data_IF_567458134748
#
_entry.id   IF_567458134748
#
_cell.length_a   1.000
_cell.length_b   1.000
_cell.length_c   1.000
_cell.angle_alpha   90.00
_cell.angle_beta   90.00
_cell.angle_gamma   90.00
#
_symmetry.space_group_name_H-M   'P 1'
#
loop_
_entity.id
_entity.type
_entity.pdbx_description
1 polymer ?
#
# COMPACT_ATOMS: atom_id res chain seq x y z
N UNK A 1 34.23 -6.49 9.78
CA UNK A 1 34.54 -6.23 11.62
C UNK A 1 33.48 -6.24 12.00
N UNK A 2 33.77 -7.00 13.31
CA UNK A 2 32.43 -6.56 14.09
C UNK A 2 32.68 -5.87 15.11
N UNK A 3 32.12 -4.86 16.07
CA UNK A 3 31.90 -4.01 16.99
C UNK A 3 30.94 -4.56 17.75
N UNK A 4 31.04 -4.57 19.12
CA UNK A 4 30.21 -4.77 20.49
C UNK A 4 30.01 -3.66 20.70
N UNK A 5 28.43 -2.88 20.94
CA UNK A 5 27.97 -1.89 21.19
C UNK A 5 27.22 -2.49 22.65
N UNK A 6 28.52 -2.14 23.76
CA UNK A 6 27.40 -2.47 24.74
C UNK A 6 27.37 -1.53 25.93
N UNK A 7 25.94 -1.08 26.15
CA UNK A 7 25.77 -0.80 27.49
C UNK A 7 26.25 -1.70 29.09
N UNK A 8 26.41 -1.09 29.85
CA UNK A 8 27.03 -1.55 31.12
C UNK A 8 25.87 -1.54 32.24
N UNK A 9 25.71 -2.31 32.96
CA UNK A 9 24.57 -2.47 33.76
C UNK A 9 25.58 -2.66 35.13
N UNK A 10 24.98 -2.74 36.36
CA UNK A 10 25.23 -3.49 37.74
C UNK A 10 25.68 -4.66 38.06
N UNK A 11 25.12 -5.64 37.00
CA UNK A 11 25.10 -6.78 36.95
C UNK A 11 26.38 -7.33 35.65
N UNK A 12 26.77 -6.18 35.04
CA UNK A 12 28.28 -6.29 34.33
C UNK A 12 29.50 -6.27 35.51
N UNK A 13 30.84 -6.30 35.54
CA UNK A 13 31.16 -7.47 34.24
C UNK A 13 30.77 -8.48 34.27
N UNK A 14 30.58 -8.66 35.55
CA UNK A 14 30.63 -10.33 36.48
C UNK A 14 29.42 -10.29 37.63
N UNK A 15 29.01 -11.39 37.57
CA UNK A 15 28.35 -11.86 39.07
C UNK A 15 28.02 -13.36 39.19
N UNK A 16 28.62 -13.39 40.50
CA UNK A 16 28.32 -15.12 41.00
C UNK A 16 29.21 -16.42 40.02
N UNK A 17 30.53 -15.44 39.69
CA UNK A 17 31.05 -16.07 38.87
C UNK A 17 30.69 -16.66 37.82
N UNK A 18 30.22 -15.86 37.19
CA UNK A 18 29.80 -16.02 35.83
C UNK A 18 29.29 -14.80 35.13
N UNK A 19 29.88 -14.67 33.63
CA UNK A 19 29.98 -13.50 32.72
C UNK A 19 28.42 -12.69 32.86
N UNK A 20 28.84 -11.26 33.06
CA UNK A 20 27.63 -10.54 32.69
C UNK A 20 27.49 -10.38 31.28
N UNK A 21 26.60 -9.67 30.64
CA UNK A 21 25.96 -9.82 29.27
C UNK A 21 26.86 -9.36 28.35
N UNK A 22 27.48 -8.29 28.91
CA UNK A 22 28.83 -7.66 28.13
C UNK A 22 29.82 -9.07 27.88
N UNK A 23 30.35 -9.27 28.71
CA UNK A 23 31.94 -10.70 29.00
C UNK A 23 30.83 -11.78 27.91
N UNK A 24 29.66 -12.14 28.45
CA UNK A 24 29.28 -13.33 27.72
C UNK A 24 29.05 -13.52 26.21
N UNK A 25 29.19 -11.97 25.15
CA UNK A 25 28.97 -11.76 23.97
C UNK A 25 30.41 -11.74 23.50
N UNK A 26 31.30 -10.92 24.16
CA UNK A 26 32.43 -10.71 23.92
C UNK A 26 33.03 -12.52 23.82
N UNK A 27 33.00 -12.89 24.82
CA UNK A 27 33.83 -14.46 24.49
C UNK A 27 32.98 -15.13 23.38
N UNK A 28 31.55 -15.51 22.95
CA UNK A 28 31.23 -15.98 22.52
C UNK A 28 30.93 -15.60 20.86
N UNK A 29 30.98 -14.54 20.59
CA UNK A 29 30.94 -13.46 19.46
C UNK A 29 32.73 -12.94 19.26
N UNK A 30 33.69 -12.45 19.70
CA UNK A 30 34.31 -12.30 19.49
C UNK A 30 34.85 -10.78 18.37
N UNK A 31 34.38 -10.18 19.19
CA UNK A 31 34.53 -8.66 18.32
C UNK A 31 35.35 -8.18 18.24
N UNK A 32 35.96 -7.68 17.20
CA UNK A 32 37.33 -6.86 16.99
C UNK A 32 37.49 -5.16 17.49
N UNK A 33 36.33 -4.99 18.39
CA UNK A 33 36.40 -4.04 18.94
C UNK A 33 35.11 -3.74 19.71
N UNK A 34 35.08 -3.15 21.27
CA UNK A 34 34.46 -2.73 21.96
C UNK A 34 33.62 -1.31 22.31
N UNK A 35 32.54 -0.89 22.22
CA UNK A 35 32.30 0.42 22.53
C UNK A 35 31.18 0.37 23.85
N UNK A 36 31.79 0.51 25.18
CA UNK A 36 30.82 0.72 25.83
C UNK A 36 30.49 2.06 26.89
N UNK A 37 29.01 1.49 26.72
CA UNK A 37 27.90 2.81 27.07
C UNK A 37 27.96 2.68 28.22
N UNK A 38 27.74 4.48 28.95
CA UNK A 38 27.78 4.45 29.87
C UNK A 38 26.75 5.29 30.57
N UNK A 39 26.13 4.98 31.44
CA UNK A 39 25.09 6.27 32.01
C UNK A 39 26.27 7.21 33.13
N UNK A 40 25.83 7.79 33.71
CA UNK A 40 26.50 8.95 34.65
C UNK A 40 27.26 8.20 36.00
N UNK A 41 26.32 7.10 36.48
CA UNK A 41 26.26 6.17 37.51
C UNK A 41 27.28 5.11 36.95
N UNK A 42 27.16 4.21 35.74
CA UNK A 42 28.31 3.31 35.74
C UNK A 42 29.60 4.10 34.98
N UNK A 43 29.28 5.09 34.62
CA UNK A 43 30.90 5.51 34.28
C UNK A 43 31.45 6.40 35.65
N UNK A 44 30.61 6.74 36.61
CA UNK A 44 31.63 7.07 38.10
C UNK A 44 32.45 5.60 38.94
N UNK A 45 31.41 4.41 38.58
CA UNK A 45 31.87 3.11 38.57
C UNK A 45 33.03 2.74 38.41
N UNK A 46 33.06 2.93 36.87
CA UNK A 46 34.04 2.68 35.90
C UNK A 46 35.44 3.62 36.22
N UNK A 47 35.25 4.97 36.49
CA UNK A 47 36.41 5.82 37.14
C UNK A 47 37.20 5.15 37.98
N UNK A 48 36.10 4.95 39.14
CA UNK A 48 36.67 4.73 40.47
C UNK A 48 37.40 3.09 40.48
N UNK A 49 37.10 1.74 39.69
CA UNK A 49 37.34 0.92 39.63
C UNK A 49 37.72 0.05 38.59
N UNK A 50 37.96 0.24 36.91
CA UNK A 50 38.21 0.08 35.94
C UNK A 50 37.63 -1.65 35.81
N UNK A 51 36.27 -1.65 36.17
CA UNK A 51 35.65 -3.13 36.38
C UNK A 51 35.64 -3.64 35.14
N UNK A 52 34.81 -2.58 34.12
CA UNK A 52 34.30 -3.01 33.18
C UNK A 52 35.39 -3.30 32.14
N UNK A 53 36.16 -3.00 31.68
CA UNK A 53 37.72 -2.54 31.26
C UNK A 53 38.44 -3.84 31.53
N UNK A 54 38.91 -4.28 32.94
CA UNK A 54 39.28 -4.89 33.28
C UNK A 54 39.00 -6.53 32.79
N UNK A 55 37.28 -6.91 33.08
CA UNK A 55 36.58 -8.00 32.97
C UNK A 55 37.21 -8.40 31.18
N UNK A 56 36.62 -7.39 30.13
CA UNK A 56 37.16 -7.34 28.76
C UNK A 56 38.25 -8.07 28.69
N UNK A 57 39.51 -7.16 28.70
CA UNK A 57 40.77 -7.87 28.90
C UNK A 57 41.19 -9.31 29.69
N UNK A 58 39.87 -9.87 30.66
CA UNK A 58 40.25 -10.98 31.03
C UNK A 58 40.15 -12.08 30.05
N UNK A 59 38.92 -11.56 29.55
CA UNK A 59 37.73 -12.71 28.58
C UNK A 59 38.81 -12.44 27.05
N UNK A 60 39.00 -11.26 26.43
CA UNK A 60 39.60 -10.86 25.11
C UNK A 60 41.06 -9.88 25.44
N UNK A 61 41.88 -10.32 25.83
CA UNK A 61 43.14 -9.75 26.14
C UNK A 61 43.89 -9.02 24.89
N UNK A 62 43.75 -7.65 25.16
CA UNK A 62 44.24 -6.22 24.27
C UNK A 62 42.65 -6.01 23.18
N UNK A 63 41.60 -6.51 23.42
CA UNK A 63 40.72 -5.84 22.42
C UNK A 63 40.51 -4.92 22.74
N UNK A 64 40.71 -3.70 21.57
CA UNK A 64 40.17 -2.43 21.45
C UNK A 64 38.88 -1.65 22.41
N UNK A 65 39.05 -1.01 23.28
CA UNK A 65 38.00 -0.38 24.00
C UNK A 65 37.60 0.99 23.81
N UNK A 66 36.60 1.46 23.49
CA UNK A 66 36.03 3.06 23.19
C UNK A 66 34.98 3.10 24.38
N UNK A 67 35.09 4.34 25.40
CA UNK A 67 34.10 4.33 26.31
C UNK A 67 33.11 5.60 25.55
N UNK A 68 31.76 5.39 25.80
CA UNK A 68 30.25 6.51 25.41
C UNK A 68 30.07 7.10 27.05
N UNK A 69 30.25 8.05 27.37
CA UNK A 69 29.85 8.55 28.18
C UNK A 69 28.75 9.33 28.44
N UNK A 70 28.00 9.18 28.74
CA UNK A 70 26.37 9.67 28.26
C UNK A 70 25.85 10.93 29.00
N UNK A 71 26.27 10.68 30.64
CA UNK A 71 26.29 12.23 31.59
C UNK A 71 24.76 11.79 32.05
N UNK A 72 23.96 10.88 31.27
CA UNK A 72 22.34 10.31 31.90
C UNK A 72 22.44 9.99 33.37
N UNK A 73 21.87 11.09 34.29
CA UNK A 73 21.25 10.79 35.30
C UNK A 73 19.77 9.95 35.55
N UNK A 74 18.95 10.92 35.27
CA UNK A 74 17.42 9.90 35.31
C UNK A 74 17.31 8.54 33.93
N UNK A 75 18.41 7.47 34.59
CA UNK A 75 18.35 6.63 33.80
C UNK A 75 17.11 5.64 33.67
N UNK A 76 16.00 6.04 34.63
CA UNK A 76 14.23 5.47 34.59
C UNK A 76 13.45 6.18 33.79
N UNK A 77 14.14 7.40 32.74
CA UNK A 77 13.07 7.74 32.06
C UNK A 77 13.95 7.73 30.48
N UNK A 78 12.62 7.46 29.09
CA UNK A 78 13.22 6.72 28.35
C UNK A 78 13.45 8.02 27.62
N UNK A 79 12.64 9.46 27.67
CA UNK A 79 13.24 10.64 27.55
C UNK A 79 14.78 11.26 27.14
N UNK A 80 15.75 10.55 28.90
CA UNK A 80 16.78 10.79 28.62
C UNK A 80 18.05 9.76 27.26
N UNK A 81 17.29 8.99 26.60
CA UNK A 81 17.75 8.36 26.26
C UNK A 81 17.44 8.28 24.13
N UNK A 82 16.21 9.01 24.35
CA UNK A 82 15.50 8.88 23.00
C UNK A 82 16.36 9.49 21.76
N UNK A 83 17.09 10.26 22.02
CA UNK A 83 18.26 11.04 21.11
C UNK A 83 19.74 10.46 21.64
N UNK A 84 20.31 10.50 22.59
CA UNK A 84 21.16 10.39 22.66
C UNK A 84 21.87 8.55 22.62
N UNK A 85 21.43 8.17 22.90
CA UNK A 85 21.73 6.09 22.67
C UNK A 85 21.84 6.05 21.04
N UNK A 86 20.30 6.31 20.19
CA UNK A 86 20.79 5.98 18.88
C UNK A 86 21.66 6.75 18.30
N UNK A 87 21.93 8.32 18.61
CA UNK A 87 23.23 8.73 18.17
C UNK A 87 24.58 8.13 18.04
N UNK A 88 24.56 7.88 19.56
CA UNK A 88 26.11 6.92 19.84
C UNK A 88 26.21 5.94 19.05
N UNK A 89 24.93 5.17 18.77
CA UNK A 89 25.33 3.56 18.01
C UNK A 89 25.66 4.14 16.43
N UNK A 90 24.72 5.17 15.80
CA UNK A 90 25.03 5.80 14.65
C UNK A 90 26.27 6.36 14.12
N UNK A 91 26.95 7.11 15.44
CA UNK A 91 27.98 7.60 15.65
C UNK A 91 29.24 6.15 15.46
N UNK A 92 28.69 5.38 15.71
CA UNK A 92 30.05 4.07 15.89
C UNK A 92 29.61 3.97 14.35
N UNK A 93 28.34 3.17 13.88
CA UNK A 93 28.28 3.14 12.73
C UNK A 93 29.00 4.18 11.87
N UNK A 94 28.96 5.42 11.43
CA UNK A 94 29.72 6.13 10.75
C UNK A 94 31.32 6.34 10.97
N UNK A 95 31.88 5.69 11.95
CA UNK A 95 33.10 5.63 12.14
C UNK A 95 33.67 4.23 11.54
N UNK A 96 32.73 3.45 11.61
CA UNK A 96 33.17 2.05 10.62
C UNK A 96 31.86 1.77 10.18
N UNK A 97 31.77 2.33 8.71
CA UNK A 97 30.50 1.74 7.92
C UNK A 97 30.45 1.00 7.48
N UNK A 98 31.03 -0.39 7.20
CA UNK A 98 30.97 -1.75 7.10
C UNK A 98 31.11 -2.33 7.71
N UNK A 99 30.86 -2.21 9.49
CA UNK A 99 31.40 -3.04 10.67
C UNK A 99 30.01 -3.10 10.93
N UNK A 100 29.70 -4.80 11.24
CA UNK A 100 28.55 -5.25 11.94
C UNK A 100 28.61 -4.78 13.03
N UNK A 101 27.40 -4.08 13.86
CA UNK A 101 27.44 -3.82 15.09
C UNK A 101 26.57 -4.61 15.80
N UNK A 102 27.05 -5.26 17.08
CA UNK A 102 26.42 -6.37 17.64
C UNK A 102 26.11 -5.52 18.91
N UNK A 103 24.59 -5.30 18.89
CA UNK A 103 23.95 -4.80 20.39
C UNK A 103 23.25 -5.26 21.36
N UNK A 104 24.22 -5.21 22.58
CA UNK A 104 24.11 -5.81 23.83
C UNK A 104 22.32 -5.46 24.49
N UNK A 105 21.30 -6.31 24.01
CA UNK A 105 20.14 -6.20 24.51
C UNK A 105 20.07 -6.62 26.09
N UNK A 106 20.92 -7.15 26.83
CA UNK A 106 20.98 -7.68 28.01
C UNK A 106 21.00 -6.96 29.03
N UNK A 107 22.32 -5.72 28.92
CA UNK A 107 22.64 -4.85 29.79
C UNK A 107 22.20 -3.64 29.48
N UNK A 108 22.37 -3.00 30.88
CA UNK A 108 21.66 -1.45 30.99
C UNK A 108 20.42 -1.65 31.46
N UNK A 109 19.56 -0.27 31.43
CA UNK A 109 18.12 -0.02 31.99
C UNK A 109 17.59 -0.73 31.28
N UNK A 110 16.26 -1.21 31.58
CA UNK A 110 14.89 -1.83 30.26
C UNK A 110 14.66 -0.49 29.58
N UNK A 111 14.60 0.56 29.50
CA UNK A 111 14.45 1.98 28.45
C UNK A 111 16.07 1.79 27.60
N UNK A 112 17.14 1.26 27.72
CA UNK A 112 18.39 1.37 27.03
C UNK A 112 18.48 -0.03 26.15
N UNK A 113 17.67 -1.42 26.39
CA UNK A 113 17.43 -2.17 26.10
C UNK A 113 16.29 -2.33 24.83
N UNK A 114 15.19 -1.61 25.32
CA UNK A 114 14.05 -1.67 24.13
C UNK A 114 14.94 -0.66 23.31
N UNK A 115 15.19 0.24 23.42
CA UNK A 115 15.72 1.21 22.41
C UNK A 115 16.54 0.61 21.35
N UNK A 116 17.76 -0.48 21.93
CA UNK A 116 18.74 -0.65 21.03
C UNK A 116 17.91 -2.02 20.32
N UNK A 117 16.89 -2.67 20.92
CA UNK A 117 16.59 -3.76 20.49
C UNK A 117 15.27 -3.34 18.70
N UNK A 118 15.10 -1.94 19.27
CA UNK A 118 14.03 -1.07 17.94
C UNK A 118 15.19 -0.83 17.20
N UNK A 119 16.40 -0.69 17.39
CA UNK A 119 17.72 -0.28 16.53
C UNK A 119 18.14 -1.17 15.60
N UNK A 120 18.14 -2.91 16.52
CA UNK A 120 18.36 -3.92 15.83
C UNK A 120 17.35 -4.69 14.76
N UNK A 121 15.94 -3.85 14.90
CA UNK A 121 14.57 -4.16 14.55
C UNK A 121 14.81 -3.09 13.28
N UNK A 122 15.26 -2.20 13.19
CA UNK A 122 15.06 -1.02 11.69
C UNK A 122 16.29 -0.71 10.35
N UNK A 123 17.54 -1.01 11.40
CA UNK A 123 18.51 -1.60 10.66
C UNK A 123 19.55 -2.69 10.85
N UNK A 124 20.00 -3.09 9.14
CA UNK A 124 20.60 -4.37 8.58
C UNK A 124 21.92 -4.78 9.30
N UNK A 125 22.42 -3.35 9.71
CA UNK A 125 23.87 -3.20 10.05
C UNK A 125 23.85 -3.52 11.54
N UNK A 126 23.17 -3.58 12.38
CA UNK A 126 22.67 -3.84 13.32
C UNK A 126 22.28 -5.13 13.70
N UNK A 127 22.42 -6.10 15.06
CA UNK A 127 22.67 -7.34 15.29
C UNK A 127 22.37 -7.48 17.04
N UNK A 128 20.98 -7.61 17.41
CA UNK A 128 20.98 -7.67 18.63
C UNK A 128 21.07 -9.03 19.45
N UNK A 129 22.08 -9.04 20.47
CA UNK A 129 22.25 -10.37 21.01
C UNK A 129 21.53 -10.17 22.18
N UNK A 130 20.87 -11.16 23.10
CA UNK A 130 20.13 -11.42 24.48
C UNK A 130 20.89 -12.23 24.89
N UNK A 131 21.53 -12.18 25.89
CA UNK A 131 22.00 -13.02 27.11
C UNK A 131 20.69 -13.02 27.93
N UNK A 132 20.29 -15.00 28.65
CA UNK A 132 19.62 -15.35 29.60
C UNK A 132 20.82 -15.39 31.15
N UNK A 133 20.14 -14.89 31.82
CA UNK A 133 20.84 -14.85 33.23
C UNK A 133 21.26 -16.58 33.69
N UNK A 134 22.35 -16.49 34.44
CA UNK A 134 22.32 -17.78 34.67
C UNK A 134 21.57 -19.08 35.20
N UNK A 135 21.14 -18.26 36.18
CA UNK A 135 19.53 -19.15 36.70
C UNK A 135 18.02 -19.28 35.85
N UNK A 136 18.26 -18.15 35.10
CA UNK A 136 16.90 -17.95 33.68
C UNK A 136 16.22 -17.77 34.71
N UNK A 137 16.30 -16.87 35.95
CA UNK A 137 15.56 -15.94 36.69
C UNK A 137 15.86 -14.70 36.78
N UNK A 138 15.01 -13.60 37.25
CA UNK A 138 15.38 -12.32 37.52
C UNK A 138 16.73 -12.19 39.05
N UNK A 139 17.64 -11.71 38.76
CA UNK A 139 18.64 -11.73 39.78
C UNK A 139 18.50 -10.55 40.95
N UNK A 140 16.93 -10.31 41.67
CA UNK A 140 16.66 -9.32 42.22
C UNK A 140 17.89 -9.46 43.69
N UNK A 141 17.73 -10.52 43.29
CA UNK A 141 18.35 -11.07 45.56
C UNK A 141 19.98 -11.21 45.77
N UNK A 142 20.32 -10.80 44.65
CA UNK A 142 22.10 -10.73 44.96
C UNK A 142 22.69 -9.48 44.59
N UNK A 143 24.03 -9.37 45.93
CA UNK A 143 24.70 -7.65 45.63
C UNK A 143 25.24 -8.02 44.80
N UNK A 144 25.10 -6.82 43.89
CA UNK A 144 26.01 -6.18 43.00
C UNK A 144 27.29 -6.30 43.42
N UNK A 145 28.54 -6.57 42.54
CA UNK A 145 29.76 -6.21 42.75
C UNK A 145 30.03 -4.91 43.19
N UNK A 146 30.88 -4.50 43.98
CA UNK A 146 30.72 -3.19 44.72
C UNK A 146 32.64 -2.86 44.31
N UNK A 147 33.30 -3.55 44.16
CA UNK A 147 34.96 -2.73 43.94
C UNK A 147 35.74 -3.90 42.88
N UNK A 148 36.71 -3.61 42.55
CA UNK A 148 37.96 -4.07 42.01
C UNK A 148 38.13 -5.39 41.88
N UNK A 149 38.25 -5.76 43.70
CA UNK A 149 39.08 -6.75 44.17
C UNK A 149 38.08 -8.12 44.30
N UNK A 150 37.17 -7.64 43.87
CA UNK A 150 36.03 -8.32 44.13
C UNK A 150 35.54 -9.11 43.11
N UNK A 151 36.13 -7.95 41.70
CA UNK A 151 35.66 -8.51 40.51
C UNK A 151 36.76 -9.80 40.04
N UNK A 152 38.20 -8.81 40.36
CA UNK A 152 39.57 -10.02 40.26
C UNK A 152 39.30 -11.31 40.59
N UNK A 153 38.85 -11.41 42.09
CA UNK A 153 38.63 -12.88 42.50
C UNK A 153 37.34 -13.64 42.04
N UNK A 154 36.03 -12.71 41.48
CA UNK A 154 35.29 -13.47 40.54
C UNK A 154 35.36 -13.83 39.19
N UNK A 155 36.61 -13.08 38.53
CA UNK A 155 37.07 -13.30 37.53
C UNK A 155 37.24 -14.83 37.21
N UNK A 156 38.58 -14.71 38.35
CA UNK A 156 39.77 -16.34 38.73
C UNK A 156 38.80 -17.42 38.62
N UNK A 157 37.32 -17.28 39.40
CA UNK A 157 36.70 -18.46 39.34
C UNK A 157 35.70 -18.89 38.53
N UNK A 158 35.85 -17.62 37.80
CA UNK A 158 34.55 -17.62 36.18
C UNK A 158 34.45 -18.78 35.93
N UNK A 159 32.73 -19.64 35.92
CA UNK A 159 32.41 -20.39 35.51
C UNK A 159 32.39 -20.80 33.95
N UNK A 160 32.21 -19.69 33.23
CA UNK A 160 32.28 -19.39 31.82
C UNK A 160 33.58 -19.53 31.41
N UNK A 161 34.44 -19.52 31.72
CA UNK A 161 35.75 -19.89 31.62
C UNK A 161 36.21 -21.52 30.96
N UNK A 162 35.14 -22.34 32.13
CA UNK A 162 35.57 -23.60 32.19
C UNK A 162 34.77 -23.91 30.64
N UNK A 163 36.03 -25.22 29.88
CA UNK A 163 35.68 -25.93 28.75
C UNK A 163 34.52 -26.28 28.27
N UNK A 164 33.32 -26.13 27.77
CA UNK A 164 32.15 -26.52 27.67
C UNK A 164 31.12 -25.91 28.63
N UNK A 165 31.63 -24.49 28.99
CA UNK A 165 30.51 -23.66 29.15
C UNK A 165 29.40 -23.23 27.99
N UNK A 166 28.04 -22.94 28.62
CA UNK A 166 26.87 -23.21 27.75
C UNK A 166 26.69 -21.68 27.18
N UNK A 167 26.59 -21.56 25.45
CA UNK A 167 26.42 -20.45 25.56
C UNK A 167 24.79 -19.99 25.59
N UNK A 168 24.93 -18.66 26.61
CA UNK A 168 23.13 -17.87 26.55
C UNK A 168 22.96 -16.93 26.47
N UNK A 169 24.20 -16.56 24.66
CA UNK A 169 23.47 -15.94 23.50
C UNK A 169 22.08 -16.39 22.92
N UNK A 170 21.37 -15.61 22.35
CA UNK A 170 20.13 -15.91 21.88
C UNK A 170 20.20 -14.20 20.80
N UNK A 171 19.70 -14.58 19.44
CA UNK A 171 19.40 -13.95 18.48
C UNK A 171 17.60 -13.48 18.36
N UNK A 172 16.97 -12.80 19.51
CA UNK A 172 15.76 -12.75 19.01
C UNK A 172 15.09 -12.71 17.58
N UNK A 173 14.35 -13.17 16.79
CA UNK A 173 14.06 -12.73 15.72
C UNK A 173 13.04 -11.60 15.67
N UNK A 174 13.69 -9.91 15.66
CA UNK A 174 12.83 -8.97 15.65
C UNK A 174 12.85 -8.67 15.16
N UNK A 175 13.20 -9.17 13.16
CA UNK A 175 12.47 -8.58 12.17
C UNK A 175 11.38 -9.22 12.16
N UNK A 176 10.35 -9.91 12.61
CA UNK A 176 8.85 -10.04 12.64
C UNK A 176 8.03 -8.87 13.23
N UNK A 177 8.93 -7.97 13.94
CA UNK A 177 8.36 -6.42 14.12
C UNK A 177 8.34 -5.57 13.03
N UNK A 178 9.10 -5.40 12.40
CA UNK A 178 8.96 -4.81 11.33
C UNK A 178 8.04 -5.16 10.03
N UNK A 179 7.67 -6.77 10.03
CA UNK A 179 6.65 -7.27 9.29
C UNK A 179 5.54 -6.84 9.54
N UNK A 180 5.39 -7.05 10.95
CA UNK A 180 3.91 -6.56 11.33
C UNK A 180 3.84 -5.03 10.98
N UNK A 181 4.57 -4.10 11.06
CA UNK A 181 4.37 -2.80 10.55
C UNK A 181 4.51 -2.23 8.88
N UNK A 182 5.12 -3.01 8.19
CA UNK A 182 4.73 -2.97 6.94
C UNK A 182 3.58 -3.89 6.45
N UNK A 183 2.89 -4.89 6.72
CA UNK A 183 2.12 -5.48 6.27
C UNK A 183 0.83 -4.24 6.77
N UNK A 184 0.75 -3.81 7.94
CA UNK A 184 -0.23 -2.75 7.72
C UNK A 184 -0.32 -1.48 6.77
N UNK A 185 0.94 -0.80 6.89
CA UNK A 185 1.37 -0.06 5.46
C UNK A 185 0.76 -0.48 4.14
N UNK A 186 0.93 -1.45 3.78
CA UNK A 186 0.49 -2.69 2.52
C UNK A 186 -1.19 -2.50 2.44
N UNK A 187 -1.45 -3.02 3.47
CA UNK A 187 -2.79 -2.99 3.64
C UNK A 187 -3.55 -1.56 3.33
N UNK A 188 -3.02 -0.72 4.23
CA UNK A 188 -3.79 1.01 4.35
C UNK A 188 -3.40 1.36 2.91
N UNK A 189 -2.42 1.04 1.85
CA UNK A 189 -2.49 1.41 0.94
C UNK A 189 -3.57 0.03 -0.31
N UNK A 190 -3.75 -0.84 -0.26
CA UNK A 190 -4.50 -1.64 -0.80
C UNK A 190 -6.14 -0.91 -0.88
N UNK A 191 -6.34 -0.63 0.71
CA UNK A 191 -7.63 -0.18 1.04
C UNK A 191 -8.07 1.01 0.25
N UNK A 192 -7.17 1.62 0.18
CA UNK A 192 -6.87 3.29 -0.71
C UNK A 192 -7.23 2.62 -2.13
N UNK A 193 -6.92 1.70 -2.79
CA UNK A 193 -6.27 1.32 -4.29
C UNK A 193 -5.24 1.63 -4.66
N UNK A 194 -4.22 2.11 -3.77
CA UNK A 194 -3.11 2.23 -4.35
C UNK A 194 -2.50 0.94 -4.70
N UNK A 195 -2.63 0.18 -5.62
CA UNK A 195 -1.28 -0.89 -5.11
C UNK A 195 -0.39 -0.79 -5.98
N UNK A 196 0.24 0.41 -6.89
CA UNK A 196 1.65 0.51 -7.30
C UNK A 196 2.74 0.50 -5.85
N UNK A 197 1.83 1.04 -4.96
CA UNK A 197 2.45 1.87 -4.15
C UNK A 197 2.73 0.02 -3.09
N UNK A 198 1.69 -0.35 -3.20
CA UNK A 198 1.84 -1.79 -2.61
C UNK A 198 2.73 -2.53 -2.35
N UNK A 199 2.43 -2.49 -4.33
CA UNK A 199 4.08 -3.42 -4.91
C UNK A 199 5.17 -3.40 -4.74
N UNK A 200 5.54 -1.40 -4.80
CA UNK A 200 7.11 -1.89 -4.70
C UNK A 200 7.20 -1.80 -2.94
N UNK A 201 6.26 -2.08 -1.85
CA UNK A 201 6.98 -2.42 -0.31
C UNK A 201 6.66 -3.91 -0.36
N UNK A 202 6.03 -4.65 -1.00
CA UNK A 202 5.95 -6.05 -1.08
C UNK A 202 7.04 -6.78 -1.79
N UNK A 203 7.23 -6.42 -3.19
CA UNK A 203 8.10 -7.36 -4.03
C UNK A 203 9.38 -7.79 -3.63
N UNK A 204 9.80 -6.83 -2.91
CA UNK A 204 11.47 -7.46 -2.66
C UNK A 204 11.59 -8.13 -1.26
N UNK A 205 10.39 -8.57 -0.31
CA UNK A 205 10.41 -8.88 0.59
C UNK A 205 10.16 -9.72 0.62
N UNK A 206 11.43 -10.85 1.57
CA UNK A 206 11.11 -12.31 1.05
C UNK A 206 10.12 -12.85 2.31
N UNK A 207 9.48 -12.11 3.18
CA UNK A 207 8.54 -12.41 4.04
C UNK A 207 7.04 -12.05 4.24
N UNK A 208 6.99 -11.66 2.90
CA UNK A 208 5.96 -11.32 2.35
C UNK A 208 4.97 -12.95 1.39
N UNK A 209 4.48 -13.31 1.69
CA UNK A 209 3.75 -14.59 0.99
C UNK A 209 3.57 -14.04 -0.41
N UNK A 210 4.13 -15.11 -0.89
CA UNK A 210 4.20 -15.41 -2.77
C UNK A 210 2.28 -15.24 -3.08
N UNK A 211 1.44 -15.97 -2.41
CA UNK A 211 0.10 -15.05 -3.47
C UNK A 211 -0.28 -14.25 -3.15
N UNK A 212 0.11 -13.42 -2.06
CA UNK A 212 -0.13 -11.82 -1.50
C UNK A 212 0.25 -11.00 -2.67
N UNK A 213 1.55 -11.09 -2.66
CA UNK A 213 2.38 -10.67 -4.10
C UNK A 213 1.99 -10.81 -5.37
N UNK A 214 1.06 -11.83 -5.36
CA UNK A 214 0.40 -12.21 -6.85
C UNK A 214 -0.43 -11.50 -7.61
N UNK A 215 -1.36 -11.69 -5.93
CA UNK A 215 -2.71 -10.92 -6.05
C UNK A 215 -2.35 -9.08 -6.31
N UNK A 216 -1.83 -8.36 -5.53
CA UNK A 216 -1.01 -6.89 -5.22
C UNK A 216 -1.04 -7.14 -6.72
N UNK A 217 0.06 -7.66 -7.42
CA UNK A 217 0.89 -7.39 -8.55
C UNK A 217 -0.65 -7.29 -9.72
N UNK A 218 -1.68 -8.43 -9.72
CA UNK A 218 -3.01 -8.45 -10.61
C UNK A 218 -3.40 -7.26 -10.28
N UNK A 219 -3.88 -6.56 -8.54
CA UNK A 219 -4.79 -5.67 -8.82
C UNK A 219 -3.61 -4.65 -9.36
N UNK A 220 -2.72 -4.43 -9.26
CA UNK A 220 -1.84 -3.18 -9.94
C UNK A 220 -2.44 -3.33 -11.66
N UNK A 221 -2.04 -4.24 -12.05
CA UNK A 221 -2.45 -4.46 -13.90
C UNK A 221 -4.08 -4.20 -14.02
N UNK A 222 -4.79 -4.75 -13.45
CA UNK A 222 -6.20 -4.36 -13.32
C UNK A 222 -6.40 -3.01 -13.27
N UNK A 223 -6.02 -2.30 -12.12
CA UNK A 223 -6.25 -0.95 -11.92
C UNK A 223 -5.88 -0.05 -12.72
N UNK A 224 -4.63 -0.43 -13.55
CA UNK A 224 -4.17 0.64 -14.77
C UNK A 224 -4.61 -0.26 -16.12
N UNK A 225 -5.69 -0.29 -15.92
CA UNK A 225 -6.76 -0.95 -17.39
C UNK A 225 -5.40 -1.65 -18.20
N UNK A 226 -4.43 -2.40 -17.67
CA UNK A 226 -3.47 -3.30 -18.41
C UNK A 226 -4.40 -4.77 -18.43
N UNK A 227 -5.68 -4.55 -18.57
CA UNK A 227 -6.61 -6.08 -18.62
C UNK A 227 -5.76 -7.52 -19.16
N UNK A 228 -4.96 -7.59 -20.21
CA UNK A 228 -4.20 -8.62 -20.95
C UNK A 228 -3.33 -8.94 -19.85
N UNK A 229 -2.54 -7.73 -19.04
CA UNK A 229 -0.85 -8.35 -18.32
C UNK A 229 -1.87 -8.81 -16.68
N UNK A 230 -3.01 -8.17 -16.08
CA UNK A 230 -3.63 -8.96 -15.48
C UNK A 230 -3.92 -10.34 -15.75
N UNK A 231 -4.98 -10.22 -16.81
CA UNK A 231 -5.34 -12.06 -17.13
C UNK A 231 -4.12 -13.19 -16.96
N UNK A 232 -2.76 -12.47 -17.90
CA UNK A 232 -1.46 -13.44 -17.72
C UNK A 232 -1.21 -14.21 -16.26
N UNK A 233 -1.64 -13.08 -15.05
CA UNK A 233 -1.16 -13.54 -14.30
C UNK A 233 -2.14 -14.20 -13.27
N UNK A 234 -3.45 -14.32 -13.55
CA UNK A 234 -4.37 -15.08 -13.29
C UNK A 234 -5.77 -14.56 -13.89
N UNK A 235 -6.59 -15.88 -14.44
CA UNK A 235 -8.01 -14.97 -14.54
C UNK A 235 -9.34 -15.83 -13.34
N UNK A 236 -8.83 -16.71 -12.43
CA UNK A 236 -9.34 -17.30 -11.14
C UNK A 236 -8.71 -17.35 -10.25
N UNK A 237 -9.55 -17.07 -9.23
CA UNK A 237 -9.35 -16.97 -7.79
C UNK A 237 -10.12 -17.63 -6.88
N UNK A 238 -9.97 -18.44 -6.23
CA UNK A 238 -10.63 -18.75 -4.90
C UNK A 238 -12.12 -19.49 -5.75
N UNK A 239 -11.86 -20.17 -6.54
CA UNK A 239 -13.24 -20.70 -7.70
C UNK A 239 -14.16 -19.91 -8.89
N UNK A 240 -13.62 -18.75 -8.30
CA UNK A 240 -14.47 -17.34 -9.21
C UNK A 240 -13.53 -16.53 -10.17
N UNK A 241 -14.67 -16.60 -11.45
CA UNK A 241 -13.88 -15.77 -12.14
C UNK A 241 -13.71 -14.64 -12.34
N UNK A 242 -12.91 -13.87 -12.63
CA UNK A 242 -12.01 -12.72 -12.50
C UNK A 242 -12.65 -11.15 -13.46
N UNK A 243 -12.49 -12.18 -14.68
CA UNK A 243 -13.45 -11.73 -15.58
C UNK A 243 -14.54 -12.76 -16.34
N UNK A 244 -15.29 -12.31 -16.07
CA UNK A 244 -16.58 -13.09 -16.45
C UNK A 244 -17.38 -12.92 -17.53
N UNK A 245 -16.77 -11.94 -18.47
CA UNK A 245 -17.04 -11.26 -19.75
C UNK A 245 -16.17 -11.18 -20.55
N UNK A 246 -16.78 -11.03 -22.04
CA UNK A 246 -15.69 -11.22 -23.13
C UNK A 246 -15.50 -9.69 -24.09
N UNK A 247 -14.91 -10.32 -24.49
CA UNK A 247 -14.30 -8.97 -25.78
C UNK A 247 -14.85 -7.02 -25.24
N UNK A 248 -15.62 -6.86 -25.85
CA UNK A 248 -16.05 -5.40 -26.00
C UNK A 248 -16.79 -5.07 -24.65
N UNK A 249 -17.48 -6.23 -24.03
CA UNK A 249 -18.25 -5.78 -22.71
C UNK A 249 -17.32 -6.15 -21.50
N UNK A 250 -16.42 -6.98 -21.40
CA UNK A 250 -15.31 -6.75 -20.91
C UNK A 250 -14.85 -5.73 -20.78
N UNK A 251 -14.47 -4.96 -21.78
CA UNK A 251 -13.47 -3.23 -21.80
C UNK A 251 -14.57 -2.14 -21.30
N UNK A 252 -15.67 -2.83 -21.81
CA UNK A 252 -16.64 -1.61 -20.86
C UNK A 252 -16.75 -1.62 -19.00
N UNK A 253 -16.68 -3.13 -18.49
CA UNK A 253 -16.68 -3.30 -16.91
C UNK A 253 -15.28 -2.70 -16.31
N UNK A 254 -14.43 -2.93 -17.31
CA UNK A 254 -13.01 -3.16 -16.58
C UNK A 254 -13.06 -1.39 -16.52
N UNK A 255 -13.47 -0.62 -17.72
CA UNK A 255 -13.42 0.41 -17.34
C UNK A 255 -14.32 1.28 -16.60
N UNK A 256 -15.27 0.56 -16.22
CA UNK A 256 -16.41 1.18 -15.31
C UNK A 256 -15.99 1.16 -14.19
N UNK A 257 -15.47 -0.23 -13.68
CA UNK A 257 -14.50 -0.60 -12.69
C UNK A 257 -13.62 0.32 -12.08
N UNK A 258 -12.63 1.18 -12.88
CA UNK A 258 -11.60 1.93 -12.94
C UNK A 258 -12.41 3.17 -12.41
N UNK A 259 -13.51 3.78 -13.40
CA UNK A 259 -14.17 4.72 -12.64
C UNK A 259 -14.77 4.73 -11.40
N UNK A 260 -15.31 3.54 -10.89
CA UNK A 260 -15.74 3.51 -9.51
C UNK A 260 -14.58 3.74 -8.76
N UNK A 261 -13.40 3.07 -8.77
CA UNK A 261 -11.89 3.88 -7.90
C UNK A 261 -12.31 5.25 -7.92
N UNK A 262 -11.53 5.66 -9.15
CA UNK A 262 -11.79 7.41 -9.12
C UNK A 262 -13.08 7.82 -8.29
N UNK A 263 -14.28 7.65 -8.03
CA UNK A 263 -15.32 7.92 -7.93
C UNK A 263 -15.10 7.88 -6.19
N UNK A 264 -15.29 6.70 -5.84
CA UNK A 264 -14.42 6.50 -4.04
C UNK A 264 -13.33 6.63 -3.49
N UNK A 265 -12.17 7.25 -4.50
CA UNK A 265 -10.71 8.14 -3.81
C UNK A 265 -11.23 9.56 -4.54
N UNK A 266 -12.52 9.93 -4.89
CA UNK A 266 -12.97 11.49 -4.60
C UNK A 266 -12.31 12.35 -5.53
N UNK A 267 -11.49 11.17 -6.73
CA UNK A 267 -10.43 11.89 -7.70
C UNK A 267 -11.56 12.16 -8.46
N UNK A 268 -12.29 13.03 -8.95
CA UNK A 268 -13.56 13.63 -9.45
C UNK A 268 -13.18 14.25 -10.39
N UNK A 269 -12.18 15.11 -10.90
CA UNK A 269 -11.38 15.05 -12.11
C UNK A 269 -11.36 14.25 -13.38
N UNK A 270 -10.34 12.82 -13.11
CA UNK A 270 -10.34 12.06 -14.12
C UNK A 270 -11.64 11.17 -13.66
N UNK A 271 -12.49 11.30 -12.57
CA UNK A 271 -13.77 10.46 -13.13
C UNK A 271 -14.81 11.10 -14.17
N UNK A 272 -14.62 12.22 -14.09
CA UNK A 272 -15.34 13.15 -15.28
C UNK A 272 -14.67 13.05 -17.06
N UNK A 273 -13.08 12.85 -16.94
CA UNK A 273 -12.72 12.89 -17.85
C UNK A 273 -13.18 11.38 -18.46
N UNK A 274 -13.10 10.44 -17.71
CA UNK A 274 -13.72 8.96 -18.42
C UNK A 274 -14.96 8.83 -18.66
N UNK A 275 -15.97 10.04 -18.79
CA UNK A 275 -17.37 9.37 -18.71
C UNK A 275 -17.44 9.65 -20.05
N UNK A 276 -16.63 10.54 -21.18
CA UNK A 276 -17.03 10.74 -22.08
C UNK A 276 -17.03 9.57 -23.88
N UNK A 277 -15.37 8.57 -23.22
CA UNK A 277 -15.13 7.52 -23.76
C UNK A 277 -16.13 6.62 -23.56
N UNK A 278 -16.12 6.36 -21.70
CA UNK A 278 -17.32 5.39 -21.43
C UNK A 278 -18.79 5.34 -22.26
N UNK A 279 -19.34 6.25 -21.50
CA UNK A 279 -20.57 6.54 -22.91
C UNK A 279 -20.55 6.74 -24.31
N UNK A 280 -19.63 7.10 -24.61
CA UNK A 280 -19.54 6.83 -26.19
C UNK A 280 -19.26 5.37 -26.62
N UNK A 281 -18.91 4.47 -25.91
CA UNK A 281 -18.32 2.92 -25.83
C UNK A 281 -19.54 2.40 -25.23
N UNK A 282 -19.89 2.33 -24.09
CA UNK A 282 -21.29 2.01 -23.97
C UNK A 282 -22.75 2.64 -24.93
N UNK A 283 -22.67 3.89 -25.20
CA UNK A 283 -23.87 3.33 -26.45
C UNK A 283 -23.97 3.13 -27.93
N UNK A 284 -22.72 3.12 -27.96
CA UNK A 284 -22.21 2.87 -29.24
C UNK A 284 -22.53 0.90 -29.42
N UNK A 285 -22.05 0.12 -28.28
CA UNK A 285 -22.32 -0.98 -27.93
C UNK A 285 -24.20 -1.20 -28.06
N UNK A 286 -24.64 -0.60 -27.39
CA UNK A 286 -26.13 -0.35 -27.19
C UNK A 286 -27.02 -0.18 -28.30
N UNK A 287 -26.19 0.73 -29.41
CA UNK A 287 -27.13 1.13 -30.48
C UNK A 287 -26.66 0.05 -31.48
N UNK A 288 -25.76 -1.24 -31.52
CA UNK A 288 -25.42 -2.07 -32.62
C UNK A 288 -26.49 -2.81 -32.01
N UNK A 289 -26.87 -3.60 -30.99
CA UNK A 289 -27.81 -4.48 -30.00
C UNK A 289 -28.85 -3.88 -30.14
N UNK A 290 -29.77 -2.95 -29.94
CA UNK A 290 -30.86 -2.67 -29.57
C UNK A 290 -31.87 -1.59 -30.21
N UNK A 291 -30.90 -0.95 -31.51
CA UNK A 291 -31.28 -0.57 -32.19
C UNK A 291 -32.04 -0.69 -33.79
N UNK A 292 -33.27 -0.81 -34.05
CA UNK A 292 -33.81 -0.58 -35.65
C UNK A 292 -32.83 -0.37 -36.80
N UNK A 293 -32.53 0.92 -36.66
CA UNK A 293 -31.60 2.13 -36.82
C UNK A 293 -30.09 1.78 -37.26
N UNK A 294 -29.34 1.12 -38.45
CA UNK A 294 -28.52 0.58 -38.28
C UNK A 294 -27.19 2.42 -38.36
N UNK A 295 -27.46 3.02 -37.54
CA UNK A 295 -26.34 4.07 -37.11
C UNK A 295 -25.34 4.25 -37.88
N UNK A 296 -24.49 3.11 -36.98
CA UNK A 296 -23.10 2.72 -37.47
C UNK A 296 -23.08 2.59 -38.84
N UNK A 297 -23.66 1.92 -39.91
CA UNK A 297 -23.38 1.51 -41.02
C UNK A 297 -23.90 3.29 -41.96
N UNK A 298 -24.67 4.04 -41.54
CA UNK A 298 -24.45 5.12 -42.12
C UNK A 298 -23.36 6.26 -41.42
N UNK A 299 -22.67 6.27 -40.91
CA UNK A 299 -20.94 6.84 -40.76
C UNK A 299 -20.13 6.71 -42.04
N UNK A 300 -19.66 8.08 -42.09
CA UNK A 300 -18.60 7.78 -43.66
C UNK A 300 -17.15 8.31 -42.30
N UNK A 301 -16.15 7.88 -43.91
CA UNK A 301 -15.27 8.09 -43.51
C UNK A 301 -14.72 9.31 -43.30
N UNK A 302 -13.94 10.35 -42.92
CA UNK A 302 -13.52 11.55 -43.04
C UNK A 302 -12.61 11.95 -42.43
N UNK A 303 -11.59 12.44 -43.00
CA UNK A 303 -9.87 12.62 -42.32
C UNK A 303 -10.02 11.06 -41.33
N UNK A 304 -10.05 10.31 -41.35
CA UNK A 304 -9.80 9.61 -40.25
C UNK A 304 -10.94 9.49 -38.98
N UNK A 305 -11.92 10.16 -39.36
CA UNK A 305 -13.15 10.14 -38.09
C UNK A 305 -14.11 9.41 -38.80
N UNK A 306 -15.21 8.98 -38.12
CA UNK A 306 -16.75 8.61 -38.05
C UNK A 306 -17.69 9.57 -37.91
N UNK A 307 -17.88 10.09 -39.13
CA UNK A 307 -18.96 11.17 -39.26
C UNK A 307 -20.42 10.85 -39.79
N UNK A 308 -21.27 11.32 -39.27
CA UNK A 308 -22.38 10.96 -39.82
C UNK A 308 -23.06 12.93 -40.68
N UNK A 309 -22.98 12.31 -41.68
CA UNK A 309 -23.37 13.44 -43.13
C UNK A 309 -24.88 13.38 -43.19
N UNK A 310 -24.92 14.81 -43.19
CA UNK A 310 -26.32 15.32 -43.74
C UNK A 310 -26.66 15.01 -44.63
N UNK A 311 -25.92 14.91 -45.77
CA UNK A 311 -26.06 14.78 -46.97
C UNK A 311 -26.49 13.37 -47.33
N UNK A 312 -25.46 12.17 -46.32
CA UNK A 312 -25.60 10.68 -46.87
C UNK A 312 -27.11 10.48 -46.00
N UNK A 313 -27.02 11.02 -44.60
CA UNK A 313 -28.64 11.02 -43.99
C UNK A 313 -30.04 10.60 -44.90
N UNK A 314 -30.09 11.93 -45.31
CA UNK A 314 -30.92 12.11 -46.07
C UNK A 314 -31.60 10.77 -47.16
N UNK A 315 -30.94 10.00 -47.30
CA UNK A 315 -30.68 9.00 -48.52
C UNK A 315 -31.17 7.39 -48.07
N UNK A 316 -30.81 7.95 -46.43
CA UNK A 316 -31.04 6.43 -45.59
C UNK A 316 -32.48 5.86 -45.03
N UNK A 317 -32.26 4.79 -44.95
CA UNK A 317 -33.23 4.15 -44.42
C UNK A 317 -33.92 5.21 -42.55
N UNK A 318 -34.86 5.71 -42.53
CA UNK A 318 -35.18 6.47 -41.23
C UNK A 318 -34.60 7.61 -41.22
N UNK A 319 -33.93 8.26 -42.00
CA UNK A 319 -32.08 8.86 -42.36
C UNK A 319 -33.52 10.57 -42.45
N UNK A 320 -34.09 10.78 -43.26
CA UNK A 320 -34.85 12.03 -43.13
C UNK A 320 -35.67 11.99 -42.04
N UNK A 321 -36.03 11.21 -41.54
CA UNK A 321 -37.35 11.82 -40.18
C UNK A 321 -36.19 11.77 -39.46
N UNK A 322 -34.77 11.24 -38.89
CA UNK A 322 -33.80 11.36 -38.12
C UNK A 322 -33.32 12.75 -38.16
N UNK A 323 -32.94 13.48 -39.31
CA UNK A 323 -32.69 15.30 -39.35
C UNK A 323 -33.87 15.57 -39.21
N UNK A 324 -34.62 15.81 -39.75
CA UNK A 324 -35.68 16.44 -39.05
C UNK A 324 -36.20 16.48 -37.36
N UNK A 325 -35.99 15.21 -37.08
CA UNK A 325 -35.59 15.31 -35.36
C UNK A 325 -34.57 15.73 -34.73
N UNK A 326 -33.02 15.70 -35.58
CA UNK A 326 -32.21 16.00 -35.05
C UNK A 326 -32.32 18.06 -34.71
N UNK A 327 -32.62 18.76 -36.38
CA UNK A 327 -32.96 19.84 -35.87
C UNK A 327 -33.73 20.35 -35.17
N UNK A 328 -34.66 19.93 -34.41
CA UNK A 328 -35.89 20.34 -33.48
C UNK A 328 -34.84 19.79 -32.25
N UNK A 329 -34.43 19.16 -32.15
CA UNK A 329 -33.59 18.67 -31.05
C UNK A 329 -32.58 19.96 -30.29
N UNK A 330 -31.36 20.20 -31.46
CA UNK A 330 -30.48 21.43 -30.97
C UNK A 330 -31.10 22.66 -31.39
N UNK A 331 -30.17 23.42 -30.50
CA UNK A 331 -30.36 25.07 -30.97
C UNK A 331 -30.20 25.24 -32.19
N UNK A 332 -29.71 24.82 -33.46
CA UNK A 332 -29.46 24.92 -34.69
C UNK A 332 -29.18 23.79 -35.36
N UNK A 333 -29.98 23.67 -36.62
CA UNK A 333 -29.87 22.99 -37.38
C UNK A 333 -28.90 21.85 -37.01
N UNK A 334 -29.08 20.31 -37.48
CA UNK A 334 -27.89 19.84 -37.74
C UNK A 334 -26.84 19.60 -38.32
N UNK A 335 -25.72 19.92 -37.90
CA UNK A 335 -23.92 19.92 -39.00
C UNK A 335 -23.64 18.48 -38.54
N UNK A 336 -22.88 18.70 -39.88
CA UNK A 336 -21.99 17.24 -39.89
C UNK A 336 -21.18 16.97 -38.75
N UNK A 337 -20.87 16.33 -37.94
CA UNK A 337 -20.31 15.48 -36.96
C UNK A 337 -20.06 14.44 -37.12
N UNK A 338 -18.53 14.33 -36.06
CA UNK A 338 -18.14 12.89 -35.37
C UNK A 338 -19.34 12.47 -34.45
N UNK A 339 -19.60 11.28 -34.93
CA UNK A 339 -20.66 10.53 -33.74
C UNK A 339 -20.26 10.45 -32.47
N UNK A 340 -21.02 10.89 -31.69
CA UNK A 340 -20.40 11.49 -30.10
C UNK A 340 -21.64 10.45 -29.46
N UNK A 341 -21.74 10.72 -27.69
CA UNK A 341 -22.35 10.16 -27.00
C UNK A 341 -23.29 10.84 -27.35
N UNK A 342 -23.44 12.15 -27.08
CA UNK A 342 -24.83 13.39 -26.76
C UNK A 342 -25.34 12.64 -28.26
N UNK A 343 -24.96 12.76 -29.97
CA UNK A 343 -25.74 12.49 -30.39
C UNK A 343 -25.97 11.19 -30.57
N UNK A 344 -25.48 10.01 -29.99
CA UNK A 344 -26.28 9.13 -29.82
C UNK A 344 -27.17 8.77 -28.82
N UNK A 345 -27.07 9.81 -27.65
CA UNK A 345 -28.41 10.61 -26.90
C UNK A 345 -29.76 10.68 -27.92
N UNK A 346 -29.43 11.66 -28.76
CA UNK A 346 -30.58 11.93 -29.28
C UNK A 346 -31.43 10.90 -30.44
N UNK A 347 -30.32 9.53 -30.74
CA UNK A 347 -30.57 8.96 -31.61
C UNK A 347 -31.61 7.99 -30.73
N UNK A 348 -30.87 7.60 -29.20
CA UNK A 348 -32.01 7.00 -28.33
C UNK A 348 -33.79 7.45 -28.42
N UNK A 349 -33.61 9.06 -28.29
CA UNK A 349 -34.61 9.97 -27.32
C UNK A 349 -35.37 9.55 -29.01
N UNK A 350 -34.82 9.79 -30.53
CA UNK A 350 -35.81 9.35 -31.49
C UNK A 350 -36.00 7.89 -31.68
N UNK A 351 -35.51 6.81 -31.51
CA UNK A 351 -35.93 5.63 -31.30
C UNK A 351 -37.18 4.97 -30.46
N UNK A 352 -37.23 6.33 -29.35
CA UNK A 352 -38.20 6.10 -28.61
C UNK A 352 -39.73 6.65 -28.59
N UNK A 353 -39.12 7.85 -29.57
CA UNK A 353 -40.59 8.35 -30.67
C UNK A 353 -40.88 6.93 -31.58
N UNK A 354 -40.07 6.46 -32.59
CA UNK A 354 -40.71 6.10 -33.14
C UNK A 354 -40.51 4.12 -33.24
N UNK A 355 -40.97 3.87 -31.97
CA UNK A 355 -40.19 2.27 -31.98
C UNK A 355 -39.54 2.07 -32.45
N UNK A 356 -38.28 2.30 -32.76
CA UNK A 356 -37.27 2.19 -33.47
C UNK A 356 -36.04 1.26 -32.25
N UNK A 357 -36.94 0.49 -31.88
CA UNK A 357 -35.72 -0.89 -30.62
C UNK A 357 -36.54 -1.80 -30.95
N UNK A 358 -35.39 -2.81 -31.51
CA UNK A 358 -35.34 -4.44 -31.33
C UNK A 358 -36.11 -5.39 -30.31
N UNK A 359 -35.78 -4.73 -28.96
CA UNK A 359 -36.30 -4.72 -27.66
C UNK A 359 -36.84 -3.53 -27.06
N UNK A 360 -38.16 -3.04 -27.06
CA UNK A 360 -38.60 -1.66 -26.68
C UNK A 360 -39.13 -1.40 -25.10
N UNK A 361 -39.04 -2.75 -24.72
CA UNK A 361 -39.11 -3.02 -23.19
C UNK A 361 -37.85 -2.48 -22.24
N UNK A 362 -36.85 -3.32 -22.92
CA UNK A 362 -35.78 -3.14 -22.45
C UNK A 362 -34.97 -1.09 -23.03
N UNK A 363 -35.47 -0.90 -24.26
CA UNK A 363 -35.36 0.68 -24.32
C UNK A 363 -35.84 1.33 -23.87
N UNK A 364 -37.60 1.43 -22.97
CA UNK A 364 -37.88 1.69 -22.14
C UNK A 364 -37.31 2.36 -20.89
N UNK A 365 -36.70 0.89 -20.28
CA UNK A 365 -35.92 0.36 -18.89
C UNK A 365 -34.93 1.45 -19.15
N UNK A 366 -34.14 1.41 -20.58
CA UNK A 366 -32.91 1.90 -20.58
C UNK A 366 -32.60 3.75 -20.25
N UNK A 367 -33.95 4.07 -21.35
CA UNK A 367 -34.44 5.38 -21.26
C UNK A 367 -35.16 6.38 -19.88
N UNK A 368 -35.17 5.31 -18.79
CA UNK A 368 -35.98 5.33 -17.45
C UNK A 368 -34.97 5.99 -16.92
N UNK A 369 -33.60 5.68 -17.11
CA UNK A 369 -32.97 5.74 -15.96
C UNK A 369 -32.58 7.51 -15.66
N UNK A 370 -32.49 7.85 -14.84
CA UNK A 370 -32.51 9.14 -14.34
C UNK A 370 -31.50 10.60 -15.61
N UNK A 371 -30.62 9.80 -16.23
CA UNK A 371 -29.86 9.86 -16.62
C UNK A 371 -29.77 10.36 -18.39
N UNK A 372 -30.50 9.52 -18.65
CA UNK A 372 -31.19 9.50 -19.92
C UNK A 372 -32.47 9.67 -20.09
N UNK A 373 -33.01 10.26 -19.22
CA UNK A 373 -34.56 10.64 -19.34
C UNK A 373 -34.66 11.61 -20.21
N UNK A 374 -35.66 11.90 -21.11
CA UNK A 374 -35.23 13.62 -22.04
C UNK A 374 -35.84 14.56 -21.21
N UNK A 375 -37.14 14.32 -20.21
CA UNK A 375 -37.73 15.24 -19.42
C UNK A 375 -36.32 16.03 -18.02
N UNK A 376 -35.71 14.99 -18.29
CA UNK A 376 -34.05 15.77 -17.14
C UNK A 376 -33.19 16.57 -17.97
N UNK A 377 -32.31 17.01 -17.26
CA UNK A 377 -31.03 17.94 -18.19
C UNK A 377 -29.74 17.26 -17.85
N UNK A 378 -29.76 16.43 -17.47
CA UNK A 378 -28.71 15.67 -16.56
C UNK A 378 -27.76 15.73 -17.67
N UNK A 379 -27.56 14.56 -18.51
CA UNK A 379 -27.04 14.49 -19.61
C UNK A 379 -26.22 15.76 -20.38
N UNK A 380 -26.92 16.86 -20.82
CA UNK A 380 -26.56 17.65 -21.11
C UNK A 380 -25.60 18.86 -20.06
N UNK A 381 -25.94 18.62 -18.82
CA UNK A 381 -25.55 19.26 -17.63
C UNK A 381 -23.54 18.70 -17.83
N UNK A 382 -24.08 17.16 -17.86
CA UNK A 382 -22.91 16.26 -17.63
C UNK A 382 -21.86 16.61 -18.72
N UNK A 383 -22.77 16.50 -19.58
CA UNK A 383 -21.84 16.96 -21.06
C UNK A 383 -20.66 18.19 -20.71
N UNK A 384 -21.32 19.47 -20.35
CA UNK A 384 -21.20 20.70 -20.15
C UNK A 384 -19.82 20.40 -18.81
N UNK A 385 -19.99 20.13 -17.64
CA UNK A 385 -19.49 19.58 -16.97
C UNK A 385 -17.94 19.54 -16.98
N UNK A 386 -18.10 18.07 -17.79
CA UNK A 386 -17.13 17.09 -18.19
C UNK A 386 -15.97 17.96 -19.03
N UNK A 387 -16.92 18.80 -20.38
CA UNK A 387 -16.06 19.75 -21.64
C UNK A 387 -15.20 20.45 -21.08
N UNK A 388 -16.00 21.04 -19.65
CA UNK A 388 -15.08 21.54 -19.14
C UNK A 388 -13.66 21.55 -18.72
N UNK A 389 -14.14 20.32 -17.45
CA UNK A 389 -13.33 19.22 -16.97
C UNK A 389 -11.97 19.15 -18.24
N UNK A 390 -12.13 18.48 -19.36
CA UNK A 390 -11.39 17.84 -19.92
C UNK A 390 -10.29 19.28 -21.11
N UNK A 391 -11.36 20.28 -20.84
CA UNK A 391 -10.25 21.64 -21.89
C UNK A 391 -10.09 23.11 -21.37
N UNK A 392 -10.73 22.82 -19.89
CA UNK A 392 -9.72 23.93 -18.58
C UNK A 392 -9.32 23.30 -17.35
N UNK A 393 -8.43 24.33 -16.86
CA UNK A 393 -8.24 23.91 -15.64
C UNK A 393 -9.02 24.37 -14.68
N UNK A 394 -10.06 23.07 -14.15
CA UNK A 394 -10.97 23.70 -13.16
C UNK A 394 -10.68 22.65 -12.36
N UNK A 395 -11.14 23.20 -11.15
CA UNK A 395 -11.56 22.28 -9.81
C UNK A 395 -12.68 21.02 -10.36
N UNK A 396 -12.97 20.38 -9.87
CA UNK A 396 -13.70 19.14 -9.87
C UNK A 396 -14.00 18.74 -8.06
N UNK A 397 -15.40 19.36 -7.35
CA UNK A 397 -15.70 18.48 -6.22
C UNK A 397 -16.92 17.76 -6.31
N UNK A 398 -17.19 17.06 -5.12
CA UNK A 398 -18.34 16.62 -5.22
C UNK A 398 -19.49 17.69 -5.54
N UNK A 399 -19.19 18.68 -4.53
CA UNK A 399 -20.16 19.96 -4.35
C UNK A 399 -20.60 20.36 -5.87
N UNK A 400 -19.11 20.25 -6.58
CA UNK A 400 -18.86 20.99 -7.80
C UNK A 400 -20.31 20.30 -8.92
N UNK A 401 -19.66 19.25 -8.81
CA UNK A 401 -20.46 17.81 -9.42
C UNK A 401 -22.20 17.62 -9.41
N UNK A 402 -22.03 17.94 -8.23
CA UNK A 402 -24.00 18.40 -7.54
C UNK A 402 -24.81 19.53 -7.90
N UNK A 403 -23.58 20.79 -7.83
CA UNK A 403 -24.64 22.04 -8.25
C UNK A 403 -24.28 21.97 -10.07
N UNK A 404 -23.79 21.67 -10.80
CA UNK A 404 -23.79 21.77 -11.98
C UNK A 404 -24.49 20.77 -12.77
N UNK A 405 -24.53 19.40 -12.20
CA UNK A 405 -25.12 18.60 -13.42
C UNK A 405 -26.80 18.13 -12.04
N UNK A 406 -26.31 18.84 -11.07
CA UNK A 406 -27.78 17.80 -10.40
C UNK A 406 -27.56 17.15 -9.96
N UNK A 407 -26.45 16.27 -10.17
CA UNK A 407 -26.40 14.04 -9.52
C UNK A 407 -25.43 14.96 -8.74
N UNK A 408 -25.18 13.43 -7.56
CA UNK A 408 -23.82 13.40 -6.88
C UNK A 408 -23.23 12.46 -7.89
N UNK A 409 -21.47 12.37 -7.84
CA UNK A 409 -21.12 11.58 -8.14
C UNK A 409 -21.16 9.96 -8.34
N UNK A 410 -22.07 9.58 -6.76
CA UNK A 410 -22.75 7.98 -6.58
C UNK A 410 -23.61 7.69 -7.73
N UNK A 411 -24.54 9.15 -7.44
CA UNK A 411 -25.89 8.89 -8.63
C UNK A 411 -25.70 8.91 -10.12
N UNK A 412 -24.44 9.60 -10.73
CA UNK A 412 -23.91 9.03 -12.09
C UNK A 412 -23.16 7.84 -11.79
N UNK A 413 -22.44 7.56 -11.21
CA UNK A 413 -21.98 5.98 -11.06
C UNK A 413 -23.17 5.15 -11.10
N UNK A 414 -24.37 5.01 -10.41
CA UNK A 414 -25.37 4.48 -9.86
C UNK A 414 -26.02 4.04 -11.79
N UNK A 415 -26.50 5.07 -12.53
CA UNK A 415 -26.83 5.16 -13.58
C UNK A 415 -26.33 4.08 -14.80
N UNK A 416 -24.92 4.98 -14.47
CA UNK A 416 -23.70 3.63 -15.29
C UNK A 416 -24.12 2.06 -15.04
N UNK A 417 -24.18 1.94 -14.20
CA UNK A 417 -24.32 0.48 -13.58
C UNK A 417 -25.84 -0.21 -13.86
N UNK A 418 -26.72 0.55 -13.83
CA UNK A 418 -27.69 0.51 -14.06
C UNK A 418 -27.98 0.27 -15.54
N UNK A 419 -27.44 1.04 -16.59
CA UNK A 419 -27.23 0.84 -18.32
C UNK A 419 -26.68 -0.28 -18.14
N UNK A 420 -25.58 -0.37 -17.75
CA UNK A 420 -24.70 -1.90 -18.57
C UNK A 420 -25.73 -3.47 -17.53
N UNK A 421 -26.28 -2.77 -16.72
CA UNK A 421 -27.44 -3.79 -16.36
C UNK A 421 -28.48 -4.26 -17.05
N UNK A 422 -29.07 -2.99 -17.57
CA UNK A 422 -29.96 -3.19 -18.64
C UNK A 422 -29.70 -4.11 -20.18
N UNK A 423 -28.29 -3.55 -20.27
CA UNK A 423 -27.45 -4.10 -21.65
C UNK A 423 -26.89 -5.78 -21.49
N UNK A 424 -26.36 -5.64 -20.28
CA UNK A 424 -25.26 -6.70 -20.24
C UNK A 424 -26.57 -8.07 -19.13
N UNK A 425 -27.76 -7.77 -18.68
CA UNK A 425 -27.83 -8.24 -17.37
C UNK A 425 -27.50 -8.08 -15.89
N UNK A 426 -28.24 -8.64 -15.43
CA UNK A 426 -28.28 -8.46 -13.93
C UNK A 426 -26.66 -9.03 -12.79
N UNK A 427 -26.27 -9.87 -13.85
CA UNK A 427 -25.27 -10.37 -13.09
C UNK A 427 -23.90 -9.41 -13.22
N UNK A 428 -23.86 -8.31 -14.16
CA UNK A 428 -23.00 -7.43 -14.19
C UNK A 428 -22.57 -6.68 -12.50
N UNK A 429 -23.92 -6.23 -11.67
CA UNK A 429 -23.41 -5.75 -10.85
C UNK A 429 -23.17 -6.54 -9.65
N UNK A 430 -22.69 -7.94 -10.02
CA UNK A 430 -21.51 -8.88 -8.89
C UNK A 430 -19.83 -8.15 -9.10
N UNK A 431 -20.35 -7.50 -10.18
CA UNK A 431 -18.51 -7.11 -10.19
C UNK A 431 -18.16 -5.45 -9.51
N UNK A 432 -19.44 -5.20 -9.01
CA UNK A 432 -19.27 -3.66 -8.10
C UNK A 432 -18.98 -3.88 -6.97
N UNK A 433 -18.56 -5.05 -6.13
CA UNK A 433 -17.69 -5.38 -5.32
C UNK A 433 -16.07 -5.76 -5.56
N UNK A 434 -15.81 -6.09 -7.34
CA UNK A 434 -14.85 -6.87 -7.40
C UNK A 434 -13.51 -6.44 -6.82
N UNK A 435 -12.90 -5.03 -6.45
CA UNK A 435 -11.93 -4.93 -5.90
C UNK A 435 -12.09 -4.84 -4.51
N UNK A 436 -13.19 -4.31 -4.04
CA UNK A 436 -12.83 -4.92 -2.18
C UNK A 436 -13.33 -5.87 -1.86
N UNK A 437 -13.49 -7.28 -2.72
CA UNK A 437 -13.21 -8.29 -2.80
C UNK A 437 -11.61 -8.53 -3.13
N UNK A 438 -11.02 -8.34 -3.85
CA UNK A 438 -9.47 -8.49 -4.25
C UNK A 438 -9.01 -7.97 -3.01
N UNK A 439 -9.39 -6.69 -2.15
CA UNK A 439 -8.60 -6.13 -1.39
C UNK A 439 -8.85 -7.05 0.09
N UNK A 440 -10.12 -7.40 0.22
CA UNK A 440 -10.17 -8.66 1.24
C UNK A 440 -9.13 -9.96 0.65
N UNK A 441 -9.02 -10.62 0.17
CA UNK A 441 -8.40 -11.77 -0.61
C UNK A 441 -6.83 -11.15 0.12
N UNK A 442 -6.14 -10.18 -0.48
CA UNK A 442 -4.83 -9.55 -0.07
C UNK A 442 -4.79 -9.69 1.48
N UNK A 443 -5.92 -8.58 1.86
CA UNK A 443 -6.18 -9.09 3.46
C UNK A 443 -5.69 -10.68 4.23
N UNK A 444 -6.82 -11.22 3.66
CA UNK A 444 -6.20 -12.53 4.38
C UNK A 444 -5.00 -13.44 3.85
N UNK A 445 -4.21 -13.43 2.65
CA UNK A 445 -3.39 -13.41 2.36
C UNK A 445 -2.36 -13.00 3.14
N UNK A 446 -1.90 -12.26 3.75
CA UNK A 446 -0.97 -11.11 4.49
C UNK A 446 -1.27 -11.98 5.98
N UNK A 447 -1.98 -12.16 6.86
CA UNK A 447 -1.96 -13.13 7.84
C UNK A 447 -1.58 -14.11 7.53
N UNK A 448 -0.66 -14.78 8.17
CA UNK A 448 -0.33 -16.02 8.12
C UNK A 448 -1.47 -16.59 8.77
N UNK A 449 -1.50 -17.80 8.44
CA UNK A 449 -3.21 -18.70 8.98
C UNK A 449 -2.72 -19.05 10.28
N UNK A 450 -3.14 -19.09 11.27
CA UNK A 450 -3.76 -19.64 13.21
C UNK A 450 -2.48 -21.06 12.51
#
# INVERSE_FOLDING_TARGET
>A
MRILFSPVGTTDPVRNCRDGACLHILRYYQPDHVVLYYTAEMEEREKQTHMYTLGIEHVQPGCPVSAICSGIKDAHLFDSYLHHLPQSVFHVHQMYPDAEILLNLSSGTPQIKVILAIMATEYDWCRGIQVASPEGRSNVHTVPVQDKEDVEEMLLCNEDDEPGAINRCAEPNLKILRLYREKHEIMSLVHRYEYAGAWEFCKGNPEIPDDTKKLIKFAMYRADLQTKAAQQIMRKYCGQHLFPFSHEAESLVEYLLTMQIHQEKGQYASFMVQISPFLYELFLYYAKQNLTIPVVQYLERDRGKKVLKRSTLVHKPMGPELLEFLDEAFKTPYRDGELSFILLYYIFVFALTKDGAIDGEKHRDFMNDPLMNPENKYIDELRKLRNNTAHEIVNVSADTVKQRTGMNPSDIMQSFWHLLSVILGLQVNKQRSAYRQLNQWIDQSLLPGK
#
